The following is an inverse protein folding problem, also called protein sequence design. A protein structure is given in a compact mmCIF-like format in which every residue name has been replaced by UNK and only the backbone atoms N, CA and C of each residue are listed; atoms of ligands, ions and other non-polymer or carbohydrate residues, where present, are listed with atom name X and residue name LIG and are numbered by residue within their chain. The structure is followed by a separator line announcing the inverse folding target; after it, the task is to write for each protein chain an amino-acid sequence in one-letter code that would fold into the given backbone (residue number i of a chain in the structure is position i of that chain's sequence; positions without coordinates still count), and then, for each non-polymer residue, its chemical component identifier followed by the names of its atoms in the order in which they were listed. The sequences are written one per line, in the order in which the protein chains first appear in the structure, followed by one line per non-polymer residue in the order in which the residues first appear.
data_IF_422655002350
#
_entry.id   IF_422655002350
#
_cell.length_a   1.000
_cell.length_b   1.000
_cell.length_c   1.000
_cell.angle_alpha   90.00
_cell.angle_beta   90.00
_cell.angle_gamma   90.00
#
_symmetry.space_group_name_H-M   'P 1'
#
loop_
_entity.id
_entity.type
_entity.pdbx_description
1 polymer ?
#
# COMPACT_ATOMS: atom_id res chain seq x y z
N UNK A 1 -51.35 20.68 -3.95
CA UNK A 1 -52.37 20.28 -2.95
C UNK A 1 -52.60 21.24 -2.31
N UNK A 2 -53.60 22.36 -2.22
CA UNK A 2 -54.05 23.32 -1.33
C UNK A 2 -54.45 23.13 -0.43
N UNK A 3 -54.58 23.64 1.02
CA UNK A 3 -55.05 23.70 2.17
C UNK A 3 -57.01 23.49 2.34
N UNK A 4 -57.61 24.31 1.38
CA UNK A 4 -58.70 24.23 0.70
C UNK A 4 -59.60 23.28 0.25
N UNK A 5 -58.68 22.39 -0.32
CA UNK A 5 -59.66 20.76 -1.20
C UNK A 5 -59.91 19.75 -0.32
N UNK A 6 -61.27 19.32 -0.03
CA UNK A 6 -61.47 18.43 0.71
C UNK A 6 -61.55 17.01 -0.24
N UNK A 7 -60.54 16.23 -0.56
CA UNK A 7 -60.75 14.74 -1.02
C UNK A 7 -61.40 13.52 -0.19
N UNK A 8 -62.01 13.33 0.20
CA UNK A 8 -62.41 12.31 0.88
C UNK A 8 -61.96 10.71 0.33
N UNK A 9 -61.09 10.46 1.09
CA UNK A 9 -60.10 9.17 1.05
C UNK A 9 -60.49 8.08 1.56
N UNK A 10 -61.71 8.20 1.61
CA UNK A 10 -62.38 6.59 1.56
C UNK A 10 -63.37 6.33 0.53
N UNK A 11 -63.44 6.70 -0.24
CA UNK A 11 -64.35 6.74 -1.58
C UNK A 11 -63.16 6.26 -2.46
N UNK A 12 -63.09 5.35 -3.32
CA UNK A 12 -62.38 4.47 -3.69
C UNK A 12 -62.11 5.77 -5.28
N UNK A 13 -63.13 6.98 -5.82
CA UNK A 13 -63.03 7.64 -6.59
C UNK A 13 -61.62 8.93 -6.16
N UNK A 14 -61.71 8.99 -4.40
CA UNK A 14 -60.79 10.39 -4.17
C UNK A 14 -59.47 9.36 -3.47
N UNK A 15 -59.42 8.04 -3.51
CA UNK A 15 -58.16 7.75 -3.24
C UNK A 15 -57.54 8.13 -4.68
N UNK A 16 -57.81 7.84 -5.68
CA UNK A 16 -57.34 7.42 -6.80
C UNK A 16 -57.22 9.35 -7.57
N UNK A 17 -58.53 10.44 -7.40
CA UNK A 17 -57.88 11.62 -7.42
C UNK A 17 -56.65 11.84 -6.79
N UNK A 18 -56.65 11.88 -5.69
CA UNK A 18 -55.91 12.11 -4.63
C UNK A 18 -54.06 11.64 -5.10
N UNK A 19 -54.28 10.03 -5.61
CA UNK A 19 -52.57 9.44 -6.22
C UNK A 19 -52.57 10.13 -7.37
N UNK A 20 -53.44 10.62 -8.72
CA UNK A 20 -53.36 11.60 -9.71
C UNK A 20 -52.59 12.81 -9.24
N UNK A 21 -53.24 13.53 -8.49
CA UNK A 21 -52.91 15.32 -8.15
C UNK A 21 -50.95 14.63 -7.39
N UNK A 22 -50.70 13.65 -6.31
CA UNK A 22 -49.48 13.32 -6.24
C UNK A 22 -48.79 13.28 -7.41
N UNK A 23 -48.68 12.63 -7.96
CA UNK A 23 -48.09 11.92 -9.59
C UNK A 23 -47.77 13.42 -10.08
N UNK A 24 -49.07 14.10 -10.49
CA UNK A 24 -48.84 15.56 -11.31
C UNK A 24 -47.67 16.51 -10.48
N UNK A 25 -48.00 16.30 -8.57
CA UNK A 25 -47.26 17.60 -7.84
C UNK A 25 -45.71 16.65 -8.26
N UNK A 26 -45.54 15.61 -8.16
CA UNK A 26 -44.26 14.80 -8.10
C UNK A 26 -43.71 15.10 -9.32
N UNK A 27 -44.43 15.30 -10.45
CA UNK A 27 -43.64 15.63 -12.56
C UNK A 27 -43.31 16.85 -12.27
N UNK A 28 -44.50 17.92 -11.59
CA UNK A 28 -43.98 19.10 -11.99
C UNK A 28 -42.51 20.08 -10.97
N UNK A 29 -42.66 18.86 -10.32
CA UNK A 29 -41.43 19.34 -9.26
C UNK A 29 -39.83 18.92 -9.64
N UNK A 30 -40.05 17.54 -10.66
CA UNK A 30 -39.20 17.03 -11.30
C UNK A 30 -38.89 17.82 -12.87
N UNK A 31 -39.85 17.97 -13.50
CA UNK A 31 -39.95 19.18 -14.72
C UNK A 31 -39.01 20.75 -14.25
N UNK A 32 -39.65 20.80 -13.03
CA UNK A 32 -39.10 22.40 -12.77
C UNK A 32 -37.80 22.38 -12.39
N UNK A 33 -37.39 21.34 -11.49
CA UNK A 33 -35.43 20.94 -11.45
C UNK A 33 -34.64 20.43 -12.63
N UNK A 34 -35.64 19.61 -13.51
CA UNK A 34 -35.12 19.86 -15.00
C UNK A 34 -34.44 21.30 -15.52
N UNK A 35 -35.71 21.60 -15.42
CA UNK A 35 -35.65 23.03 -16.15
C UNK A 35 -34.64 24.40 -15.37
N UNK A 36 -34.31 24.31 -14.02
CA UNK A 36 -33.23 24.83 -13.46
C UNK A 36 -32.19 24.42 -13.47
N UNK A 37 -31.86 23.39 -14.20
CA UNK A 37 -30.38 22.36 -14.02
C UNK A 37 -29.82 23.13 -15.29
N UNK A 38 -30.98 22.92 -16.62
CA UNK A 38 -30.48 23.28 -17.77
C UNK A 38 -30.52 24.99 -18.18
N UNK A 39 -31.11 26.08 -17.35
CA UNK A 39 -30.84 27.33 -17.25
C UNK A 39 -29.33 27.39 -16.11
N UNK A 40 -29.47 26.72 -14.91
CA UNK A 40 -27.86 26.92 -14.66
C UNK A 40 -26.58 26.39 -15.49
N UNK A 41 -27.05 24.91 -16.64
CA UNK A 41 -25.50 24.67 -17.24
C UNK A 41 -25.57 25.48 -18.59
N UNK A 42 -26.91 26.33 -19.06
CA UNK A 42 -26.79 27.50 -20.16
C UNK A 42 -26.21 28.82 -19.62
N UNK A 43 -26.40 29.14 -18.23
CA UNK A 43 -25.46 30.04 -17.56
C UNK A 43 -24.43 30.07 -17.24
N UNK A 44 -23.51 28.89 -16.93
CA UNK A 44 -22.34 28.58 -16.74
C UNK A 44 -21.37 28.42 -18.03
N UNK A 45 -22.40 28.14 -19.49
CA UNK A 45 -21.61 28.17 -20.37
C UNK A 45 -21.65 29.58 -20.67
N UNK A 46 -22.36 30.31 -20.72
CA UNK A 46 -22.22 31.83 -20.61
C UNK A 46 -21.03 32.80 -19.65
N UNK A 47 -20.43 31.27 -18.61
CA UNK A 47 -19.35 32.15 -17.84
C UNK A 47 -19.55 32.92 -16.78
N UNK A 48 -21.04 32.69 -16.52
CA UNK A 48 -21.63 33.11 -15.12
C UNK A 48 -21.12 32.48 -13.83
N UNK A 49 -20.98 33.19 -12.99
CA UNK A 49 -20.86 32.73 -11.45
C UNK A 49 -22.10 32.69 -10.93
N UNK A 50 -22.46 31.30 -10.70
CA UNK A 50 -24.04 30.58 -10.15
C UNK A 50 -24.28 30.36 -8.74
N UNK A 51 -22.95 30.83 -7.94
CA UNK A 51 -23.35 30.98 -6.47
C UNK A 51 -22.41 30.48 -5.81
N UNK A 52 -22.51 30.02 -4.71
CA UNK A 52 -21.28 29.10 -3.88
C UNK A 52 -20.85 30.11 -3.28
N UNK A 53 -19.62 29.15 -2.57
CA UNK A 53 -18.70 30.34 -1.56
C UNK A 53 -17.91 31.21 -2.69
N UNK A 54 -17.28 32.33 -2.38
CA UNK A 54 -16.07 32.41 -3.41
C UNK A 54 -14.94 31.85 -3.32
N UNK A 55 -14.13 31.02 -3.83
CA UNK A 55 -12.63 31.02 -3.74
C UNK A 55 -11.73 32.29 -2.90
N UNK A 56 -10.70 31.50 -2.27
CA UNK A 56 -9.74 32.30 -1.91
C UNK A 56 -8.98 33.24 -3.31
N UNK A 57 -8.63 34.27 -3.28
CA UNK A 57 -8.57 34.92 -4.18
C UNK A 57 -9.52 36.06 -4.85
N UNK A 58 -10.79 35.63 -4.72
CA UNK A 58 -11.59 35.92 -5.58
C UNK A 58 -13.08 36.51 -4.86
N UNK A 59 -13.39 37.87 -4.52
CA UNK A 59 -14.67 38.45 -4.07
C UNK A 59 -15.85 38.17 -4.92
N UNK A 60 -17.39 38.31 -4.64
CA UNK A 60 -18.32 38.36 -5.07
C UNK A 60 -18.87 39.80 -5.44
N UNK A 61 -18.94 40.23 -6.47
CA UNK A 61 -19.25 41.85 -6.61
C UNK A 61 -19.94 41.57 -8.05
N UNK A 62 -21.53 42.03 -7.75
CA UNK A 62 -22.52 42.31 -9.08
C UNK A 62 -22.60 41.25 -10.04
N UNK A 63 -23.04 39.78 -8.60
CA UNK A 63 -22.99 38.49 -9.30
C UNK A 63 -21.70 38.11 -9.64
N UNK A 64 -20.84 38.26 -10.16
CA UNK A 64 -19.80 37.93 -10.67
C UNK A 64 -18.47 37.94 -9.59
N UNK A 65 -17.28 37.09 -9.79
CA UNK A 65 -16.46 37.18 -9.42
C UNK A 65 -15.36 38.19 -9.77
N UNK A 66 -14.91 38.84 -8.56
CA UNK A 66 -13.81 40.28 -9.06
C UNK A 66 -12.90 39.54 -8.13
N UNK A 67 -11.44 39.91 -8.94
CA UNK A 67 -10.31 39.88 -7.86
C UNK A 67 -9.70 40.28 -7.06
N UNK A 68 -9.44 39.68 -6.02
CA UNK A 68 -8.63 40.70 -4.69
C UNK A 68 -7.71 40.21 -4.61
N UNK A 69 -7.23 41.45 -4.85
CA UNK A 69 -5.85 41.46 -5.10
C UNK A 69 -4.70 40.68 -4.09
N UNK A 70 -5.06 41.26 -2.66
CA UNK A 70 -4.14 40.39 -1.34
C UNK A 70 -4.29 39.17 -1.21
N UNK A 71 -5.58 38.77 -1.75
CA UNK A 71 -5.91 37.13 -1.75
C UNK A 71 -5.11 36.42 -2.83
N UNK A 72 -5.39 37.29 -4.18
CA UNK A 72 -4.75 36.61 -5.58
C UNK A 72 -2.84 36.33 -5.12
N UNK A 73 -2.65 37.21 -4.57
CA UNK A 73 -1.05 37.23 -4.23
C UNK A 73 -0.81 35.93 -3.30
N UNK A 74 -1.56 35.82 -2.50
CA UNK A 74 -1.61 34.21 -1.97
C UNK A 74 -1.72 33.56 -2.59
N UNK A 75 -3.06 33.10 -3.55
CA UNK A 75 -2.99 32.31 -4.59
C UNK A 75 -1.77 32.10 -5.31
N UNK A 76 -1.24 32.99 -6.14
CA UNK A 76 0.14 33.02 -6.73
C UNK A 76 1.13 32.47 -5.90
N UNK A 77 1.63 33.01 -5.15
CA UNK A 77 2.38 32.44 -3.96
C UNK A 77 2.18 30.73 -3.68
N UNK A 78 1.37 30.87 -3.45
CA UNK A 78 0.79 28.76 -3.55
C UNK A 78 1.02 28.05 -4.93
N UNK A 79 0.67 28.95 -5.58
CA UNK A 79 1.39 28.10 -7.50
C UNK A 79 2.91 28.26 -7.22
N UNK A 80 3.61 29.29 -7.73
CA UNK A 80 5.11 29.19 -7.35
C UNK A 80 5.77 28.26 -6.65
N UNK A 81 5.39 27.90 -5.23
CA UNK A 81 6.12 27.18 -4.29
C UNK A 81 5.66 26.00 -4.42
N UNK A 82 4.70 25.64 -5.01
CA UNK A 82 4.05 24.06 -5.82
C UNK A 82 4.76 23.73 -6.79
N UNK A 83 5.14 24.80 -7.89
CA UNK A 83 5.78 24.31 -8.84
C UNK A 83 7.47 24.30 -8.38
N UNK A 84 8.13 24.50 -8.26
CA UNK A 84 9.23 24.54 -7.18
C UNK A 84 9.50 23.34 -6.11
N UNK A 85 8.43 23.37 -5.12
CA UNK A 85 8.62 22.01 -4.56
C UNK A 85 8.05 20.84 -5.42
N UNK A 86 7.72 20.67 -6.05
CA UNK A 86 6.73 19.49 -6.50
C UNK A 86 6.24 18.58 -5.74
N UNK A 87 5.74 19.20 -4.55
CA UNK A 87 5.24 18.02 -3.14
C UNK A 87 3.94 18.79 -2.50
N UNK A 88 3.08 18.91 -2.89
CA UNK A 88 1.56 19.11 -2.19
C UNK A 88 2.16 19.00 -0.49
N UNK A 89 2.60 18.12 0.16
CA UNK A 89 2.90 17.63 2.13
C UNK A 89 4.28 18.75 1.87
N UNK A 90 5.06 18.49 1.16
CA UNK A 90 6.26 19.93 1.07
C UNK A 90 5.70 21.82 1.46
N UNK A 91 4.78 21.59 0.22
CA UNK A 91 3.97 22.83 0.46
C UNK A 91 2.95 23.35 1.19
N UNK A 92 2.59 22.40 2.23
CA UNK A 92 1.34 22.53 3.24
C UNK A 92 2.82 22.86 4.56
N UNK A 93 3.75 22.07 4.91
CA UNK A 93 4.41 22.38 6.05
C UNK A 93 4.95 23.60 5.62
N UNK A 94 5.61 24.25 4.14
CA UNK A 94 5.93 25.68 4.37
C UNK A 94 5.10 26.82 4.57
N UNK A 95 3.43 26.38 4.01
CA UNK A 95 2.51 27.54 4.08
C UNK A 95 2.21 27.41 5.50
N UNK A 96 2.38 26.61 6.34
CA UNK A 96 1.72 26.40 8.00
C UNK A 96 3.27 27.31 8.59
N UNK A 97 4.39 27.06 8.52
CA UNK A 97 5.46 27.99 8.87
C UNK A 97 5.11 29.77 8.62
N UNK A 98 5.15 29.65 6.90
CA UNK A 98 4.56 31.05 7.49
C UNK A 98 3.15 31.82 7.02
N UNK A 99 2.01 31.00 8.41
CA UNK A 99 1.17 31.35 8.64
C UNK A 99 -0.21 31.86 7.27
N UNK A 100 0.12 30.95 5.89
CA UNK A 100 -0.93 31.14 5.31
C UNK A 100 -2.21 30.24 5.41
N UNK A 101 -3.21 30.98 5.73
CA UNK A 101 -4.18 30.63 6.40
C UNK A 101 -5.66 30.40 4.59
N UNK A 102 -6.69 30.25 5.16
CA UNK A 102 -8.07 29.76 4.37
C UNK A 102 -8.52 31.21 4.27
N UNK A 103 -9.41 31.34 3.28
CA UNK A 103 -10.28 32.93 3.13
C UNK A 103 -11.04 33.16 4.26
N UNK A 104 -11.21 34.38 5.01
CA UNK A 104 -11.76 34.42 6.34
C UNK A 104 -13.32 35.05 5.80
N UNK A 105 -14.41 34.69 6.40
CA UNK A 105 -15.99 34.24 6.01
C UNK A 105 -16.47 34.80 6.94
N UNK A 106 -18.05 35.26 7.04
CA UNK A 106 -18.96 35.17 8.41
C UNK A 106 -20.11 33.92 7.37
N UNK A 107 -20.01 33.89 8.34
CA UNK A 107 -21.33 32.72 7.70
C UNK A 107 -23.01 33.51 7.85
N UNK A 108 -24.51 33.00 7.35
CA UNK A 108 -25.43 33.51 7.49
C UNK A 108 -25.85 34.15 8.74
N UNK A 109 -25.16 33.64 9.92
CA UNK A 109 -25.60 34.07 11.43
C UNK A 109 -24.63 34.86 11.92
N UNK A 110 -23.58 35.41 10.96
CA UNK A 110 -22.40 36.54 11.52
C UNK A 110 -21.44 35.82 12.16
N UNK A 111 -21.58 34.54 12.16
CA UNK A 111 -20.09 33.97 12.76
C UNK A 111 -18.91 34.06 12.05
N UNK A 112 -17.85 33.92 12.86
CA UNK A 112 -16.67 33.81 11.89
C UNK A 112 -16.26 32.48 11.22
N UNK A 113 -15.84 32.35 10.21
CA UNK A 113 -15.51 30.72 9.15
C UNK A 113 -14.05 31.21 8.55
N UNK A 114 -13.69 29.94 8.26
CA UNK A 114 -12.31 29.86 7.91
C UNK A 114 -11.22 30.75 8.55
N UNK A 115 -9.99 31.40 8.14
CA UNK A 115 -8.89 31.80 8.22
C UNK A 115 -8.00 30.74 9.56
N UNK A 116 -8.34 29.45 8.80
CA UNK A 116 -7.33 28.20 9.18
C UNK A 116 -6.25 27.97 8.29
N UNK A 117 -5.49 27.19 9.28
CA UNK A 117 -4.30 26.49 8.24
C UNK A 117 -4.87 25.49 7.24
N UNK A 118 -4.62 25.79 5.75
CA UNK A 118 -5.29 24.94 4.77
C UNK A 118 -4.96 24.03 4.44
N UNK A 119 -5.92 22.81 4.84
CA UNK A 119 -5.95 21.41 4.71
C UNK A 119 -5.15 20.94 3.35
N UNK A 120 -4.50 19.56 3.34
CA UNK A 120 -3.85 19.01 1.91
C UNK A 120 -4.74 19.03 1.20
N UNK A 121 -6.35 18.24 1.66
CA UNK A 121 -7.00 18.04 0.75
C UNK A 121 -7.63 19.26 0.10
N UNK A 122 -7.83 20.69 0.65
CA UNK A 122 -7.83 21.97 0.67
C UNK A 122 -6.93 22.17 -0.67
N UNK A 123 -5.54 21.87 -0.60
CA UNK A 123 -4.24 22.48 -1.60
C UNK A 123 -5.03 22.00 -2.76
N UNK A 124 -5.07 20.14 -2.92
CA UNK A 124 -5.56 19.93 -4.24
C UNK A 124 -6.29 20.14 -4.94
N UNK A 125 -8.09 21.02 -4.10
CA UNK A 125 -8.88 21.57 -4.34
C UNK A 125 -8.28 23.05 -5.01
N UNK A 126 -7.42 23.78 -4.52
CA UNK A 126 -7.02 25.08 -5.00
C UNK A 126 -6.23 24.94 -6.24
N UNK A 127 -5.30 23.75 -6.45
CA UNK A 127 -4.23 23.49 -7.29
C UNK A 127 -5.13 23.41 -8.88
N UNK A 128 -6.37 22.48 -8.49
CA UNK A 128 -7.22 22.06 -9.57
C UNK A 128 -8.24 22.88 -9.84
N UNK A 129 -8.35 24.00 -9.84
CA UNK A 129 -9.62 24.81 -9.60
C UNK A 129 -9.53 25.71 -10.99
N UNK A 130 -10.00 25.53 -12.12
CA UNK A 130 -10.05 26.04 -12.99
C UNK A 130 -10.63 27.63 -12.89
N UNK A 131 -11.46 27.67 -11.90
CA UNK A 131 -11.57 29.17 -11.80
C UNK A 131 -10.39 29.90 -11.60
N UNK A 132 -9.35 29.97 -11.69
CA UNK A 132 -8.01 30.73 -11.02
C UNK A 132 -7.73 31.03 -12.47
N UNK A 133 -7.77 30.10 -13.34
CA UNK A 133 -7.50 30.42 -15.00
C UNK A 133 -8.65 31.06 -16.22
N UNK A 134 -9.47 31.89 -15.30
CA UNK A 134 -10.49 32.42 -15.87
C UNK A 134 -11.69 31.46 -16.57
N UNK A 135 -11.47 30.28 -15.93
CA UNK A 135 -12.81 29.54 -16.53
C UNK A 135 -13.70 28.61 -15.44
N UNK A 136 -15.10 28.69 -15.93
CA UNK A 136 -16.50 27.84 -14.84
C UNK A 136 -16.28 26.25 -15.88
N UNK A 137 -16.51 25.75 -14.98
CA UNK A 137 -16.37 24.10 -15.44
C UNK A 137 -18.26 23.69 -14.93
N UNK A 138 -18.33 23.36 -16.33
CA UNK A 138 -19.69 22.41 -15.95
C UNK A 138 -20.02 20.80 -16.58
N UNK A 139 -19.80 20.04 -15.47
CA UNK A 139 -19.73 18.13 -16.11
C UNK A 139 -18.41 17.64 -17.08
N UNK A 140 -17.47 18.90 -16.47
CA UNK A 140 -16.09 18.08 -16.85
C UNK A 140 -15.27 19.23 -17.78
N UNK A 141 -16.55 19.89 -18.57
CA UNK A 141 -16.67 20.76 -19.94
C UNK A 141 -16.16 22.41 -18.78
N UNK A 142 -14.80 22.81 -19.67
CA UNK A 142 -14.73 24.26 -18.65
C UNK A 142 -14.92 25.26 -20.13
N UNK A 143 -15.50 26.59 -20.00
CA UNK A 143 -16.05 27.51 -20.54
C UNK A 143 -15.15 28.80 -20.21
N UNK A 144 -14.99 29.65 -20.68
CA UNK A 144 -14.70 31.39 -20.20
C UNK A 144 -15.39 31.13 -19.41
N UNK A 145 -14.82 32.04 -18.14
CA UNK A 145 -15.53 33.21 -17.17
C UNK A 145 -15.46 34.47 -17.49
N UNK A 146 -16.43 35.25 -17.14
CA UNK A 146 -17.13 36.08 -16.88
C UNK A 146 -15.71 37.21 -16.26
N UNK A 147 -14.82 36.47 -15.34
CA UNK A 147 -14.00 36.82 -14.41
C UNK A 147 -12.63 36.67 -14.56
N UNK A 148 -11.66 37.70 -14.35
CA UNK A 148 -10.59 37.70 -14.51
C UNK A 148 -9.54 36.48 -13.83
N UNK A 149 -8.61 35.74 -14.54
CA UNK A 149 -7.88 35.13 -14.46
C UNK A 149 -6.95 35.59 -13.09
N UNK A 150 -6.44 34.49 -12.31
CA UNK A 150 -5.01 35.25 -11.19
C UNK A 150 -3.97 34.52 -11.64
N UNK A 151 -4.28 33.28 -12.23
CA UNK A 151 -3.02 32.39 -12.79
C UNK A 151 -3.05 32.51 -14.46
N UNK A 152 -1.99 32.32 -14.90
CA UNK A 152 -1.51 32.36 -16.24
C UNK A 152 -1.68 30.68 -16.83
N UNK A 153 -1.70 30.68 -18.11
CA UNK A 153 -1.80 29.41 -18.30
C UNK A 153 -0.89 28.51 -18.37
N UNK A 154 0.93 29.11 -18.70
CA UNK A 154 1.92 28.51 -18.39
C UNK A 154 2.17 28.33 -16.96
N UNK A 155 2.04 28.63 -16.01
CA UNK A 155 1.94 28.41 -14.37
C UNK A 155 0.80 27.74 -14.25
N UNK A 156 -0.34 27.43 -14.87
CA UNK A 156 -1.31 26.45 -14.58
C UNK A 156 -1.05 24.79 -14.50
N UNK A 157 -0.39 25.06 -16.06
CA UNK A 157 -0.19 23.60 -17.03
C UNK A 157 1.01 23.03 -16.50
N UNK A 158 1.95 23.70 -15.95
CA UNK A 158 3.37 23.16 -15.01
C UNK A 158 2.71 22.53 -13.57
N UNK A 159 1.97 23.00 -12.83
CA UNK A 159 0.95 22.53 -11.89
C UNK A 159 -0.03 21.42 -12.03
N UNK A 160 -0.52 21.40 -13.49
CA UNK A 160 -0.99 19.73 -13.61
C UNK A 160 -0.06 19.27 -13.97
N UNK A 161 1.02 19.69 -15.12
CA UNK A 161 1.49 18.49 -15.10
C UNK A 161 2.24 17.56 -14.40
N UNK A 162 2.78 18.41 -13.37
CA UNK A 162 3.21 17.81 -12.16
C UNK A 162 2.26 17.13 -11.23
N UNK A 163 1.10 17.68 -11.36
CA UNK A 163 -0.04 16.77 -10.23
C UNK A 163 -0.44 15.58 -10.79
N UNK A 164 -0.32 15.62 -12.30
CA UNK A 164 -0.38 14.34 -13.05
C UNK A 164 0.70 13.04 -12.98
N UNK A 165 2.24 13.76 -13.14
CA UNK A 165 3.29 13.65 -12.93
C UNK A 165 3.19 12.06 -11.29
N UNK A 166 2.53 13.19 -10.43
CA UNK A 166 2.66 12.57 -9.45
C UNK A 166 1.77 11.27 -8.62
N UNK A 167 0.59 11.35 -9.80
CA UNK A 167 -0.03 10.49 -10.00
C UNK A 167 -0.09 8.89 -10.65
N UNK A 168 0.66 9.46 -11.31
CA UNK A 168 1.80 8.26 -12.10
C UNK A 168 3.02 7.67 -11.18
N UNK A 169 3.55 8.63 -10.46
CA UNK A 169 4.51 7.97 -9.68
C UNK A 169 3.78 7.29 -8.12
N UNK A 170 2.71 7.98 -7.63
CA UNK A 170 2.13 6.97 -6.70
C UNK A 170 2.10 5.69 -7.44
N UNK A 171 1.62 5.34 -8.79
CA UNK A 171 1.08 4.16 -9.22
C UNK A 171 1.92 2.94 -9.50
N UNK A 172 3.12 4.22 -9.46
CA UNK A 172 4.24 2.98 -10.29
C UNK A 172 5.62 2.77 -8.67
N UNK A 173 5.04 3.88 -8.03
CA UNK A 173 6.35 4.25 -6.93
C UNK A 173 7.94 3.88 -7.37
N UNK A 174 8.17 4.70 -8.29
CA UNK A 174 9.24 4.25 -9.14
C UNK A 174 10.68 4.62 -7.93
N UNK A 175 10.48 6.08 -7.90
CA UNK A 175 11.40 6.56 -6.55
C UNK A 175 11.51 6.18 -4.99
N UNK A 176 10.82 5.39 -4.54
CA UNK A 176 10.69 4.97 -3.43
C UNK A 176 12.29 4.13 -3.31
N UNK A 177 13.05 4.43 -2.01
CA UNK A 177 14.11 4.16 -1.87
C UNK A 177 14.58 2.88 -1.27
N UNK A 178 12.88 1.87 -1.13
CA UNK A 178 12.71 0.99 -1.32
C UNK A 178 11.57 0.48 -1.56
N UNK A 179 11.13 -0.13 -2.72
CA UNK A 179 9.75 -0.10 -3.14
C UNK A 179 8.89 -1.15 -3.07
N UNK A 180 8.12 -1.37 -2.94
CA UNK A 180 6.87 -3.31 -2.43
C UNK A 180 7.13 -3.67 -4.01
N UNK A 181 7.71 -4.37 -4.21
CA UNK A 181 7.71 -4.87 -5.91
C UNK A 181 6.44 -5.74 -6.45
N UNK A 182 5.88 -5.78 -5.22
CA UNK A 182 4.23 -6.12 -5.54
C UNK A 182 3.42 -5.75 -5.24
N UNK A 183 3.82 -4.24 -5.44
CA UNK A 183 2.63 -3.11 -4.68
C UNK A 183 1.81 -3.07 -5.65
N UNK A 184 0.45 -3.16 -5.04
CA UNK A 184 -0.38 -3.22 -6.45
C UNK A 184 -1.45 -4.93 -7.11
N UNK A 185 -0.26 -5.60 -6.84
CA UNK A 185 -0.53 -7.03 -7.56
C UNK A 185 -1.06 -7.79 -6.23
N UNK A 186 -0.50 -7.56 -5.01
CA UNK A 186 -1.79 -8.80 -4.48
C UNK A 186 -2.71 -8.72 -3.37
N UNK A 187 -3.73 -9.64 -3.50
CA UNK A 187 -4.66 -9.53 -3.09
C UNK A 187 -5.09 -10.97 -2.30
N UNK A 188 -5.74 -10.42 -0.89
CA UNK A 188 -6.57 -12.02 0.03
C UNK A 188 -7.29 -12.85 -0.90
N UNK A 189 -7.78 -13.82 -0.40
CA UNK A 189 -8.09 -15.13 -0.63
C UNK A 189 -10.05 -14.79 -0.73
N UNK A 190 -10.16 -13.75 -0.45
CA UNK A 190 -11.55 -12.70 -0.27
C UNK A 190 -11.92 -12.27 -1.81
N UNK A 191 -10.50 -11.81 -2.02
CA UNK A 191 -10.49 -11.12 -3.60
C UNK A 191 -10.10 -9.27 -3.38
N UNK A 192 -9.67 -9.11 -1.74
CA UNK A 192 -9.48 -7.87 -2.01
C UNK A 192 -8.17 -7.46 -2.19
N UNK A 193 -7.98 -6.57 -2.64
CA UNK A 193 -6.62 -5.48 -2.71
C UNK A 193 -5.67 -5.35 -1.65
N UNK A 194 -4.86 -6.33 -1.58
CA UNK A 194 -3.83 -5.63 -0.45
C UNK A 194 -2.70 -4.68 -0.86
N UNK A 195 -2.68 -3.78 0.31
CA UNK A 195 -1.26 -2.24 0.32
C UNK A 195 0.03 -3.00 1.26
N UNK A 196 0.97 -2.30 0.75
CA UNK A 196 1.91 -2.55 1.42
C UNK A 196 2.14 -1.16 2.72
N UNK A 197 2.08 -2.06 3.51
CA UNK A 197 2.39 -0.74 4.96
C UNK A 197 3.67 -1.24 5.43
N UNK A 198 3.79 -0.21 6.23
CA UNK A 198 5.09 0.03 7.56
C UNK A 198 4.82 -0.25 8.80
N UNK A 199 5.77 -0.65 10.06
CA UNK A 199 5.93 -0.54 10.94
C UNK A 199 7.63 -0.56 11.61
N UNK A 200 7.49 0.86 12.33
CA UNK A 200 9.19 0.87 12.69
C UNK A 200 9.13 0.89 14.12
N UNK A 201 10.17 -0.43 14.55
CA UNK A 201 10.42 -0.63 15.95
C UNK A 201 11.82 -0.71 16.05
N UNK A 202 12.02 0.10 17.11
CA UNK A 202 13.56 0.34 17.82
C UNK A 202 14.76 0.23 16.90
N UNK A 203 14.05 1.24 15.34
CA UNK A 203 15.01 1.61 14.49
C UNK A 203 14.92 0.38 13.24
N UNK A 204 14.30 -1.05 13.61
CA UNK A 204 13.77 -1.88 12.25
C UNK A 204 13.03 -1.36 11.77
N UNK A 205 12.61 -1.29 10.29
CA UNK A 205 11.51 -1.39 9.49
C UNK A 205 11.21 -2.24 9.05
N UNK A 206 9.56 -2.76 9.90
CA UNK A 206 9.11 -3.93 9.16
C UNK A 206 7.64 -3.74 7.91
N UNK A 207 7.74 -4.40 6.72
CA UNK A 207 6.89 -4.09 5.98
C UNK A 207 6.34 -5.55 5.49
N UNK A 208 4.97 -4.88 5.42
CA UNK A 208 3.81 -6.37 5.17
C UNK A 208 2.91 -6.24 4.32
N UNK A 209 2.30 -6.82 3.75
CA UNK A 209 0.89 -6.80 2.40
C UNK A 209 -0.10 -6.93 3.59
N UNK A 210 -0.86 -5.74 3.33
CA UNK A 210 -2.34 -5.79 4.58
C UNK A 210 -3.55 -5.61 3.53
N UNK A 211 -5.12 -6.81 3.44
CA UNK A 211 -6.09 -6.39 3.44
C UNK A 211 -6.49 -4.93 3.72
N UNK A 212 -7.29 -4.37 2.46
CA UNK A 212 -7.46 -2.64 2.65
C UNK A 212 -8.53 -2.95 3.76
N UNK A 213 -9.62 -3.88 4.23
CA UNK A 213 -10.57 -3.49 5.36
C UNK A 213 -9.43 -3.37 6.55
N UNK A 214 -8.67 -4.34 6.96
CA UNK A 214 -7.86 -3.93 8.38
C UNK A 214 -6.96 -2.84 8.54
N UNK A 215 -6.83 -2.20 7.37
CA UNK A 215 -6.10 -0.51 7.18
C UNK A 215 -7.04 0.42 7.51
N UNK A 216 -8.01 0.56 7.09
CA UNK A 216 -9.66 1.65 6.76
C UNK A 216 -10.06 1.02 8.40
N UNK A 217 -9.82 1.17 9.31
CA UNK A 217 -10.79 1.21 10.92
C UNK A 217 -11.67 1.63 10.48
N UNK A 218 -12.91 1.04 10.86
CA UNK A 218 -14.48 1.44 11.17
C UNK A 218 -15.20 1.75 9.81
N UNK A 219 -14.91 1.46 8.95
CA UNK A 219 -15.68 1.52 7.78
C UNK A 219 -16.21 0.46 7.05
N UNK A 220 -15.56 -0.75 7.14
CA UNK A 220 -15.51 -1.99 6.61
C UNK A 220 -15.66 -3.11 7.94
N UNK A 221 -16.50 -4.10 8.05
CA UNK A 221 -16.43 -5.46 8.47
C UNK A 221 -15.00 -6.39 7.70
N UNK A 222 -14.21 -6.77 8.39
CA UNK A 222 -12.90 -7.26 8.14
C UNK A 222 -13.14 -8.68 7.15
N UNK A 223 -12.93 -9.13 5.89
CA UNK A 223 -13.36 -10.18 5.24
C UNK A 223 -12.64 -11.52 6.81
N UNK A 224 -13.39 -12.95 6.27
CA UNK A 224 -12.50 -13.69 7.57
C UNK A 224 -11.61 -13.97 6.42
N UNK A 225 -11.19 -13.72 5.12
CA UNK A 225 -10.02 -13.93 4.71
C UNK A 225 -8.55 -12.88 4.64
N UNK A 226 -9.39 -11.95 4.90
CA UNK A 226 -8.52 -10.95 5.30
C UNK A 226 -7.21 -10.64 6.79
N UNK A 227 -5.93 -10.58 5.98
CA UNK A 227 -4.97 -11.08 6.42
C UNK A 227 -3.69 -9.82 6.39
N UNK A 228 -2.18 -10.34 6.94
CA UNK A 228 -1.22 -9.77 6.96
C UNK A 228 -0.07 -10.60 6.65
N UNK A 229 0.53 -10.14 5.68
CA UNK A 229 1.76 -11.24 4.97
C UNK A 229 2.79 -10.20 5.22
N UNK A 230 4.05 -10.54 5.71
CA UNK A 230 5.42 -9.92 5.37
C UNK A 230 6.21 -9.53 3.90
N UNK A 231 6.36 -8.29 3.85
CA UNK A 231 6.41 -7.85 2.59
C UNK A 231 7.64 -8.79 2.17
N UNK A 232 8.71 -8.58 2.69
CA UNK A 232 9.67 -9.55 2.75
C UNK A 232 9.66 -10.75 2.10
N UNK A 233 9.08 -11.83 2.92
CA UNK A 233 9.09 -13.22 2.85
C UNK A 233 8.34 -13.81 1.18
N UNK A 234 7.08 -12.56 1.40
CA UNK A 234 6.23 -12.89 0.16
C UNK A 234 7.17 -12.54 -1.20
N UNK A 235 7.91 -11.41 -1.02
CA UNK A 235 8.67 -10.52 -2.20
C UNK A 235 9.28 -11.87 -2.60
N UNK A 236 10.48 -12.15 -1.91
CA UNK A 236 10.91 -13.10 -1.92
C UNK A 236 10.33 -14.52 -2.36
N UNK A 237 9.73 -15.44 -1.81
CA UNK A 237 9.08 -16.29 -2.89
C UNK A 237 8.42 -15.96 -4.41
N UNK A 238 8.11 -14.96 -4.74
CA UNK A 238 7.62 -14.72 -5.38
C UNK A 238 9.06 -14.59 -6.86
N UNK A 239 9.61 -13.74 -5.94
CA UNK A 239 11.50 -13.96 -7.04
C UNK A 239 11.59 -15.41 -7.29
N UNK A 240 11.64 -16.16 -6.27
CA UNK A 240 12.18 -17.73 -5.97
C UNK A 240 11.44 -18.14 -7.36
N UNK A 241 10.27 -18.23 -7.42
CA UNK A 241 9.31 -18.70 -8.31
C UNK A 241 9.49 -18.43 -9.62
N UNK A 242 9.54 -16.86 -10.03
CA UNK A 242 10.27 -16.61 -11.32
C UNK A 242 11.59 -17.27 -11.45
N UNK A 243 12.56 -16.98 -10.90
CA UNK A 243 13.51 -17.81 -11.06
C UNK A 243 13.94 -18.82 -11.33
N UNK A 244 13.01 -19.93 -10.74
CA UNK A 244 12.67 -21.40 -11.11
C UNK A 244 11.97 -21.84 -12.10
N UNK A 245 11.03 -20.87 -12.62
CA UNK A 245 10.83 -20.69 -14.09
C UNK A 245 11.45 -20.47 -15.24
N UNK A 246 12.54 -19.49 -14.89
CA UNK A 246 13.78 -19.12 -15.79
C UNK A 246 14.53 -20.22 -15.97
N UNK A 247 14.48 -21.23 -15.12
CA UNK A 247 15.58 -22.16 -14.84
C UNK A 247 15.20 -23.38 -15.45
N UNK A 248 13.33 -23.33 -15.96
CA UNK A 248 12.77 -24.73 -16.26
C UNK A 248 12.55 -24.64 -17.83
N UNK A 249 13.82 -24.98 -18.77
CA UNK A 249 12.97 -24.86 -20.04
C UNK A 249 11.81 -25.10 -20.58
N UNK A 250 11.42 -26.07 -20.14
CA UNK A 250 10.04 -26.83 -20.28
C UNK A 250 9.09 -26.33 -20.54
N UNK A 251 8.64 -25.22 -19.15
CA UNK A 251 8.17 -23.91 -18.71
C UNK A 251 8.22 -23.20 -19.57
N UNK A 252 9.70 -22.58 -19.72
CA UNK A 252 9.53 -21.53 -20.97
C UNK A 252 8.93 -21.83 -22.40
N UNK A 253 9.20 -23.27 -22.73
CA UNK A 253 8.82 -23.55 -24.15
C UNK A 253 7.70 -23.64 -24.44
N UNK A 254 6.65 -24.08 -23.66
CA UNK A 254 5.36 -24.30 -23.18
C UNK A 254 4.42 -22.89 -23.67
N UNK A 255 5.06 -21.73 -23.02
CA UNK A 255 4.48 -20.56 -23.28
C UNK A 255 5.06 -19.73 -24.97
N UNK A 256 6.31 -20.27 -25.28
CA UNK A 256 6.49 -20.03 -26.64
C UNK A 256 6.07 -20.67 -27.66
N UNK A 257 5.46 -21.46 -27.99
CA UNK A 257 4.15 -22.13 -29.03
C UNK A 257 4.91 -23.15 -29.63
N UNK A 258 4.57 -22.99 -30.92
CA UNK A 258 4.96 -23.68 -32.12
C UNK A 258 6.22 -22.82 -32.54
N UNK A 259 7.67 -22.76 -32.15
CA UNK A 259 8.71 -22.57 -32.58
C UNK A 259 9.67 -22.77 -33.34
N UNK A 260 10.51 -22.42 -34.17
CA UNK A 260 11.81 -23.30 -34.62
C UNK A 260 12.44 -23.38 -33.64
N UNK A 261 13.81 -24.79 -33.99
CA UNK A 261 14.76 -25.02 -32.61
C UNK A 261 15.51 -23.92 -32.45
N UNK A 262 16.27 -23.29 -33.64
CA UNK A 262 16.87 -22.10 -33.32
C UNK A 262 16.80 -20.75 -32.26
N UNK A 263 14.61 -20.85 -32.90
CA UNK A 263 14.47 -19.83 -31.62
C UNK A 263 13.89 -20.29 -30.26
N UNK A 264 13.74 -21.49 -29.96
CA UNK A 264 13.77 -22.31 -29.00
C UNK A 264 15.15 -22.16 -28.29
N UNK A 265 16.32 -22.89 -28.44
CA UNK A 265 17.43 -22.41 -27.54
C UNK A 265 18.39 -20.88 -27.57
N UNK A 266 18.07 -19.94 -28.73
CA UNK A 266 17.90 -18.62 -27.97
C UNK A 266 17.30 -18.08 -27.05
N UNK A 267 15.80 -18.39 -26.75
CA UNK A 267 15.31 -17.93 -25.98
C UNK A 267 15.63 -18.66 -24.36
N UNK A 268 15.90 -19.92 -24.65
CA UNK A 268 16.68 -20.73 -23.00
C UNK A 268 17.87 -20.20 -22.87
N UNK A 269 18.74 -19.53 -23.90
CA UNK A 269 19.80 -19.03 -23.22
C UNK A 269 19.78 -17.29 -22.34
N UNK A 270 18.74 -16.78 -23.63
CA UNK A 270 18.24 -15.74 -23.10
C UNK A 270 17.66 -15.80 -21.52
N UNK A 271 16.53 -16.41 -21.04
CA UNK A 271 15.89 -16.94 -19.60
C UNK A 271 17.02 -17.26 -18.60
N UNK A 272 18.19 -18.18 -19.33
CA UNK A 272 19.33 -18.28 -18.22
C UNK A 272 20.24 -17.26 -17.80
N UNK A 273 20.52 -16.25 -18.84
CA UNK A 273 20.66 -14.89 -18.72
C UNK A 273 20.23 -14.00 -17.53
N UNK A 274 19.29 -14.08 -18.07
CA UNK A 274 18.09 -13.22 -17.08
C UNK A 274 17.98 -13.79 -15.80
N UNK A 275 18.19 -14.85 -15.66
CA UNK A 275 18.35 -15.76 -13.82
C UNK A 275 19.22 -15.03 -13.54
N UNK A 276 20.12 -15.33 -14.40
CA UNK A 276 21.73 -15.62 -13.59
C UNK A 276 21.81 -14.09 -13.06
N UNK A 277 21.59 -12.75 -14.32
CA UNK A 277 20.96 -11.51 -13.48
C UNK A 277 20.18 -10.78 -12.43
N UNK A 278 19.40 -11.51 -12.36
CA UNK A 278 18.13 -11.22 -11.63
C UNK A 278 18.63 -10.57 -10.09
N UNK A 279 19.54 -11.49 -9.50
CA UNK A 279 20.01 -11.06 -7.89
C UNK A 279 21.18 -9.77 -8.27
N UNK A 280 21.34 -9.36 -9.25
CA UNK A 280 21.90 -8.04 -9.41
C UNK A 280 21.03 -6.58 -10.01
N UNK A 281 19.79 -7.05 -10.31
CA UNK A 281 18.87 -6.03 -10.75
C UNK A 281 18.60 -5.37 -10.03
N UNK A 282 18.04 -3.84 -9.63
CA UNK A 282 17.65 -2.83 -8.91
C UNK A 282 16.12 -3.40 -8.69
N UNK A 283 15.74 -2.60 -7.25
CA UNK A 283 14.38 -3.22 -7.02
C UNK A 283 13.39 -2.25 -7.88
N UNK A 284 14.00 -1.19 -8.53
CA UNK A 284 13.11 -0.13 -9.71
C UNK A 284 13.09 -1.63 -10.97
N UNK A 285 14.09 -2.48 -11.42
CA UNK A 285 14.05 -3.20 -12.57
C UNK A 285 13.17 -4.08 -12.08
N UNK A 286 13.52 -5.07 -11.14
CA UNK A 286 12.48 -5.91 -10.54
C UNK A 286 11.09 -5.96 -10.81
N UNK A 287 10.59 -4.72 -10.10
CA UNK A 287 9.14 -3.90 -10.25
C UNK A 287 8.64 -3.95 -11.76
N UNK A 288 9.75 -3.54 -11.98
CA UNK A 288 9.01 -2.89 -13.84
C UNK A 288 8.71 -4.57 -14.29
N UNK A 289 9.45 -5.43 -14.51
CA UNK A 289 9.79 -6.74 -14.88
C UNK A 289 8.33 -7.52 -14.26
N UNK A 290 7.89 -7.80 -13.26
CA UNK A 290 7.48 -8.43 -11.81
C UNK A 290 5.91 -7.43 -12.32
N UNK A 291 5.69 -6.08 -12.54
CA UNK A 291 4.90 -5.54 -13.07
C UNK A 291 4.64 -6.00 -14.31
N UNK A 292 4.93 -6.21 -15.01
CA UNK A 292 4.82 -6.49 -16.62
C UNK A 292 4.13 -7.89 -16.73
N UNK A 293 5.05 -8.83 -15.99
CA UNK A 293 4.91 -10.76 -16.29
C UNK A 293 3.55 -10.81 -15.38
N UNK A 294 3.53 -10.42 -13.79
CA UNK A 294 2.06 -10.78 -13.08
C UNK A 294 1.13 -9.68 -13.40
N UNK A 295 -0.16 -10.86 -13.58
CA UNK A 295 -1.25 -10.17 -13.30
C UNK A 295 -1.59 -10.14 -12.10
N UNK A 296 -1.87 -10.96 -11.14
CA UNK A 296 -2.07 -10.87 -9.72
C UNK A 296 -1.08 -12.42 -8.49
N UNK A 297 -0.93 -11.55 -7.44
CA UNK A 297 -0.59 -12.74 -6.58
C UNK A 297 -2.02 -12.94 -5.30
N UNK A 298 -2.23 -14.29 -5.06
CA UNK A 298 -3.74 -14.25 -4.33
C UNK A 298 -3.11 -15.01 -3.34
N UNK A 299 -3.14 -14.25 -1.57
CA UNK A 299 -2.62 -15.02 -0.47
C UNK A 299 -4.17 -15.65 -0.01
N UNK A 300 -4.08 -17.27 -0.38
CA UNK A 300 -4.90 -18.00 0.62
C UNK A 300 -4.23 -18.40 2.08
N UNK A 301 -5.44 -18.79 2.68
CA UNK A 301 -4.94 -19.38 4.31
C UNK A 301 -3.51 -20.27 4.00
N UNK A 302 -3.88 -21.10 3.13
CA UNK A 302 -2.99 -22.15 2.93
C UNK A 302 -1.81 -22.28 1.66
N UNK A 303 -2.42 -21.65 1.08
CA UNK A 303 -1.85 -21.76 -0.31
C UNK A 303 -1.36 -20.07 -1.10
N UNK A 304 -0.77 -19.83 -2.11
CA UNK A 304 -0.29 -18.69 -2.64
C UNK A 304 -0.30 -19.24 -3.98
N UNK A 305 -0.99 -18.09 -5.16
CA UNK A 305 -1.52 -18.00 -5.80
C UNK A 305 -0.89 -17.17 -6.72
N UNK A 306 -0.15 -17.11 -7.89
CA UNK A 306 0.53 -16.40 -8.45
C UNK A 306 0.55 -16.62 -9.86
N UNK A 307 -0.72 -15.72 -10.19
CA UNK A 307 -1.08 -15.48 -12.12
C UNK A 307 -0.34 -14.71 -12.92
N UNK A 308 0.44 -15.69 -13.93
CA UNK A 308 1.07 -14.62 -14.85
C UNK A 308 0.31 -14.52 -16.23
N UNK A 309 0.92 -13.64 -16.70
CA UNK A 309 1.05 -12.80 -18.31
C UNK A 309 1.95 -13.65 -19.18
N UNK A 310 2.62 -14.99 -19.77
CA UNK A 310 3.00 -15.42 -20.52
C UNK A 310 3.92 -14.75 -21.75
N UNK A 311 3.06 -14.10 -22.58
CA UNK A 311 3.49 -13.38 -23.55
C UNK A 311 4.68 -12.39 -23.04
N UNK A 312 4.23 -11.59 -21.51
CA UNK A 312 4.80 -10.65 -21.33
C UNK A 312 6.20 -10.75 -20.89
N UNK A 313 6.46 -12.19 -20.04
CA UNK A 313 7.31 -12.88 -19.82
C UNK A 313 8.36 -13.14 -20.60
N UNK A 314 7.90 -13.61 -21.60
CA UNK A 314 8.55 -13.92 -23.38
C UNK A 314 9.09 -12.90 -23.78
N UNK A 315 8.23 -11.15 -23.47
CA UNK A 315 9.06 -10.20 -24.27
C UNK A 315 10.26 -9.31 -23.09
N UNK A 316 10.01 -9.89 -21.22
CA UNK A 316 11.48 -9.85 -20.92
C UNK A 316 12.43 -10.49 -21.16
N UNK A 317 12.27 -11.95 -21.14
CA UNK A 317 13.39 -12.28 -21.58
C UNK A 317 14.15 -11.91 -22.78
N UNK A 318 12.84 -11.98 -23.69
CA UNK A 318 13.96 -11.17 -25.18
C UNK A 318 14.56 -9.67 -24.95
N UNK A 319 14.19 -8.90 -23.86
CA UNK A 319 15.05 -7.84 -23.30
C UNK A 319 13.89 -7.02 -24.36
N UNK A 320 13.06 -7.03 -24.61
CA UNK A 320 12.21 -5.93 -25.11
C UNK A 320 10.80 -4.98 -24.33
N UNK A 321 10.80 -5.43 -22.89
CA UNK A 321 10.45 -4.93 -21.87
C UNK A 321 10.88 -3.18 -21.70
N UNK A 322 9.68 -2.34 -21.99
CA UNK A 322 10.13 -0.71 -21.67
C UNK A 322 9.53 -0.59 -20.70
N UNK A 323 10.58 -0.20 -19.49
CA UNK A 323 10.02 -0.51 -18.15
C UNK A 323 8.47 0.98 -17.47
N UNK A 324 8.04 1.57 -18.58
CA UNK A 324 7.26 2.78 -18.64
C UNK A 324 6.21 2.71 -19.37
N UNK A 325 6.40 1.59 -19.96
CA UNK A 325 4.64 1.09 -20.86
C UNK A 325 3.78 -0.09 -20.04
N UNK A 326 3.16 0.30 -18.33
CA UNK A 326 2.54 -1.01 -18.06
C UNK A 326 0.98 -0.44 -18.21
N UNK A 327 0.55 -1.31 -19.51
CA UNK A 327 -0.80 -1.22 -20.18
C UNK A 327 -1.23 -2.37 -19.45
N UNK A 328 -1.90 -1.94 -17.97
CA UNK A 328 -2.37 -2.90 -17.49
C UNK A 328 -4.07 -3.63 -17.77
N UNK A 329 -4.25 -3.23 -18.86
CA UNK A 329 -5.36 -3.57 -20.03
C UNK A 329 -5.39 -5.09 -20.59
N UNK A 330 -4.10 -6.00 -20.41
CA UNK A 330 -3.83 -6.83 -21.20
C UNK A 330 -4.28 -8.12 -20.68
N UNK A 331 -5.68 -8.52 -21.30
CA UNK A 331 -7.13 -9.61 -20.85
C UNK A 331 -6.50 -11.08 -21.39
N UNK A 332 -5.00 -10.86 -21.84
CA UNK A 332 -4.86 -12.66 -22.09
C UNK A 332 -4.43 -13.43 -21.10
N UNK A 333 -4.14 -14.78 -21.85
CA UNK A 333 -4.88 -15.82 -20.37
C UNK A 333 -3.71 -15.86 -20.07
N UNK A 334 -3.51 -16.18 -18.25
CA UNK A 334 -3.19 -15.95 -17.30
C UNK A 334 -2.58 -17.32 -16.62
N UNK A 335 -1.24 -17.78 -16.99
CA UNK A 335 -0.52 -19.18 -16.41
C UNK A 335 -0.63 -18.66 -14.76
N UNK A 336 -1.23 -19.87 -14.14
CA UNK A 336 -1.27 -19.75 -12.49
C UNK A 336 -0.68 -21.25 -11.89
N UNK A 337 0.43 -20.35 -11.59
CA UNK A 337 1.40 -21.06 -10.36
C UNK A 337 0.86 -21.43 -9.10
N UNK A 338 0.87 -22.56 -8.59
CA UNK A 338 0.07 -22.91 -7.11
C UNK A 338 1.35 -23.71 -6.27
N UNK A 339 1.15 -22.81 -5.11
CA UNK A 339 2.09 -22.92 -3.92
C UNK A 339 1.30 -23.46 -2.51
N UNK A 340 1.45 -24.20 -1.93
CA UNK A 340 1.28 -24.84 -0.49
C UNK A 340 1.93 -24.09 0.48
N UNK A 341 1.53 -23.08 1.12
CA UNK A 341 2.35 -22.01 1.92
C UNK A 341 1.09 -21.53 3.08
N UNK A 342 1.65 -22.50 4.54
CA UNK A 342 0.97 -21.44 5.62
C UNK A 342 1.72 -20.31 5.95
N UNK A 343 0.65 -18.83 6.75
CA UNK A 343 1.63 -17.98 7.13
C UNK A 343 1.63 -18.76 8.98
N UNK A 344 2.46 -18.55 9.42
CA UNK A 344 2.23 -18.97 11.02
C UNK A 344 3.29 -18.04 11.60
N UNK A 345 2.91 -17.81 13.16
CA UNK A 345 3.33 -16.77 13.73
C UNK A 345 4.69 -17.15 14.86
N UNK A 346 6.09 -17.08 14.24
CA UNK A 346 7.16 -16.84 14.97
C UNK A 346 7.25 -15.65 16.07
N UNK A 347 7.43 -16.54 16.80
CA UNK A 347 7.46 -15.12 18.34
C UNK A 347 6.53 -13.87 17.86
N UNK A 348 7.31 -13.03 17.54
CA UNK A 348 6.38 -11.65 17.55
C UNK A 348 5.93 -11.41 16.37
N UNK A 349 7.09 -11.85 15.24
CA UNK A 349 6.54 -11.46 14.05
C UNK A 349 6.00 -12.85 12.94
N UNK A 350 4.74 -12.51 12.42
CA UNK A 350 4.19 -13.21 11.13
C UNK A 350 5.43 -13.82 10.32
N UNK A 351 5.62 -15.29 10.03
CA UNK A 351 6.64 -15.34 8.79
C UNK A 351 5.83 -16.57 7.76
N UNK A 352 6.21 -16.24 6.74
CA UNK A 352 5.55 -17.48 5.88
C UNK A 352 6.20 -18.78 6.06
N UNK A 353 5.49 -19.80 5.73
CA UNK A 353 6.37 -21.49 6.03
C UNK A 353 6.02 -21.87 4.48
N UNK A 354 6.77 -22.01 3.59
CA UNK A 354 6.17 -23.41 3.04
C UNK A 354 6.17 -24.42 3.47
N UNK A 355 5.62 -25.57 3.37
CA UNK A 355 5.39 -27.25 3.34
C UNK A 355 6.15 -27.68 2.03
N UNK A 356 6.93 -28.47 2.74
CA UNK A 356 7.80 -29.37 1.78
C UNK A 356 9.46 -28.57 0.94
N UNK A 357 9.57 -27.44 1.60
CA UNK A 357 10.78 -26.73 1.10
C UNK A 357 11.45 -26.75 3.01
N UNK A 358 12.14 -28.04 3.43
CA UNK A 358 12.62 -28.34 4.62
C UNK A 358 14.27 -28.07 4.60
N UNK A 359 14.67 -27.70 3.58
CA UNK A 359 16.12 -27.66 3.25
C UNK A 359 16.61 -26.14 2.48
N UNK A 360 16.10 -25.51 2.73
CA UNK A 360 16.96 -24.12 2.41
C UNK A 360 17.73 -23.76 3.53
N UNK A 361 18.59 -23.75 3.77
CA UNK A 361 19.44 -23.53 4.73
C UNK A 361 19.11 -21.60 4.69
N UNK A 362 18.49 -21.61 6.29
CA UNK A 362 18.03 -20.24 6.77
C UNK A 362 19.17 -19.64 7.03
N UNK A 363 19.57 -18.66 6.91
CA UNK A 363 20.43 -17.37 7.87
C UNK A 363 20.21 -17.58 9.08
N UNK A 364 21.39 -18.11 9.93
CA UNK A 364 20.69 -18.77 10.88
C UNK A 364 20.23 -17.73 12.38
N UNK A 365 19.74 -17.83 13.20
CA UNK A 365 18.83 -16.85 13.81
C UNK A 365 20.04 -16.27 14.51
N UNK A 366 20.17 -14.61 14.43
CA UNK A 366 21.15 -14.20 15.12
C UNK A 366 20.70 -14.48 16.81
N UNK A 367 19.23 -14.30 17.65
CA UNK A 367 19.03 -14.53 18.30
C UNK A 367 19.32 -15.85 19.20
N UNK A 368 18.98 -16.47 18.50
CA UNK A 368 19.45 -18.34 18.80
C UNK A 368 20.89 -18.09 19.31
N UNK A 369 21.37 -18.08 18.00
CA UNK A 369 23.15 -18.05 17.93
C UNK A 369 23.57 -17.08 18.99
N UNK A 370 23.35 -15.73 19.63
CA UNK A 370 24.25 -15.17 20.88
C UNK A 370 23.60 -16.30 21.90
N UNK A 371 22.14 -17.02 22.25
CA UNK A 371 21.99 -17.23 23.11
C UNK A 371 22.85 -18.83 23.51
N UNK A 372 23.06 -19.25 22.28
CA UNK A 372 24.25 -20.46 22.40
C UNK A 372 25.76 -19.94 23.01
N UNK A 373 26.19 -19.06 22.28
CA UNK A 373 27.48 -18.36 22.30
C UNK A 373 27.55 -18.23 24.15
N UNK A 374 26.41 -17.39 24.64
CA UNK A 374 26.26 -16.79 26.03
C UNK A 374 26.58 -18.18 26.44
N UNK A 375 25.66 -19.21 26.13
CA UNK A 375 25.72 -20.31 27.39
C UNK A 375 26.78 -21.07 27.40
N UNK A 376 27.99 -21.39 25.82
CA UNK A 376 29.15 -21.89 26.20
C UNK A 376 30.19 -20.90 27.10
N UNK A 377 29.85 -19.87 27.13
CA UNK A 377 30.50 -18.88 27.44
C UNK A 377 30.80 -18.92 28.90
N UNK A 378 29.18 -18.66 29.67
CA UNK A 378 28.80 -19.08 30.97
C UNK A 378 29.17 -20.40 31.50
N UNK A 379 29.36 -21.89 30.87
CA UNK A 379 29.53 -22.26 31.26
C UNK A 379 31.31 -22.94 31.62
N UNK A 380 32.20 -22.03 30.60
CA UNK A 380 33.68 -21.76 30.78
C UNK A 380 33.46 -21.17 32.03
N UNK A 381 32.69 -19.81 32.21
CA UNK A 381 32.78 -19.20 34.00
C UNK A 381 32.76 -20.28 34.89
N UNK A 382 31.55 -21.26 34.94
CA UNK A 382 31.71 -22.14 36.10
C UNK A 382 32.59 -23.27 36.28
N UNK A 383 33.04 -23.85 35.10
CA UNK A 383 34.23 -24.67 35.11
C UNK A 383 35.39 -23.96 35.35
N UNK A 384 35.95 -22.87 35.42
CA UNK A 384 36.61 -22.16 35.81
C UNK A 384 36.57 -21.60 36.94
N UNK A 385 35.60 -21.47 37.52
CA UNK A 385 35.15 -20.55 38.89
C UNK A 385 35.67 -20.87 40.17
N UNK A 386 36.82 -21.60 40.04
CA UNK A 386 37.50 -22.64 41.77
C UNK A 386 36.77 -22.42 42.69
N UNK A 387 35.22 -22.82 42.61
CA UNK A 387 34.43 -22.17 44.10
C UNK A 387 33.61 -21.15 43.92
N UNK A 388 33.82 -19.94 43.27
CA UNK A 388 33.05 -18.49 42.97
C UNK A 388 31.26 -19.03 43.24
N UNK A 389 30.75 -18.00 43.54
CA UNK A 389 29.61 -18.27 43.68
C UNK A 389 29.00 -17.94 42.00
N UNK A 390 27.61 -18.67 42.25
CA UNK A 390 26.80 -17.93 40.76
C UNK A 390 26.35 -16.28 40.37
N UNK A 391 26.26 -16.01 41.87
CA UNK A 391 26.29 -14.17 42.08
C UNK A 391 27.15 -14.17 41.74
N UNK A 392 28.46 -13.99 41.63
CA UNK A 392 29.94 -13.61 41.51
C UNK A 392 30.09 -13.58 40.30
N UNK A 393 29.84 -15.02 39.39
CA UNK A 393 30.26 -14.78 37.86
C UNK A 393 29.02 -14.73 37.14
N UNK A 394 27.61 -14.08 37.30
CA UNK A 394 26.91 -13.59 36.90
C UNK A 394 27.28 -11.71 36.92
N UNK A 395 27.53 -11.37 37.63
CA UNK A 395 28.20 -9.96 38.08
C UNK A 395 29.32 -9.91 37.14
N UNK A 396 29.99 -10.91 37.39
CA UNK A 396 31.92 -11.00 36.01
C UNK A 396 30.98 -10.42 34.84
N UNK A 397 30.12 -11.39 34.37
CA UNK A 397 29.18 -11.37 33.18
C UNK A 397 28.33 -10.18 32.97
N UNK A 398 28.32 -9.53 33.76
CA UNK A 398 27.17 -7.78 33.58
C UNK A 398 25.44 -8.28 33.46
N UNK A 399 25.43 -9.73 34.17
CA UNK A 399 23.79 -9.95 34.38
C UNK A 399 23.32 -10.70 35.28
N UNK A 400 21.87 -10.66 35.63
CA UNK A 400 21.46 -11.05 36.48
C UNK A 400 21.77 -12.41 36.87
N UNK A 401 21.53 -12.68 38.15
CA UNK A 401 21.91 -14.39 38.58
C UNK A 401 20.74 -15.29 38.26
N UNK A 402 19.47 -14.37 38.22
CA UNK A 402 18.10 -15.40 37.25
C UNK A 402 17.97 -15.70 35.91
N UNK A 403 19.17 -14.47 35.21
CA UNK A 403 18.95 -14.69 33.41
C UNK A 403 20.78 -15.66 33.44
N UNK A 404 21.71 -15.71 34.10
CA UNK A 404 22.88 -15.87 34.34
C UNK A 404 22.88 -17.93 34.19
N UNK A 405 21.58 -18.40 35.25
CA UNK A 405 21.11 -19.58 35.44
C UNK A 405 20.50 -20.35 34.18
N UNK A 406 19.52 -19.33 33.78
CA UNK A 406 18.65 -19.84 32.46
C UNK A 406 19.31 -20.00 31.62
N UNK A 407 20.36 -19.26 31.75
CA UNK A 407 21.03 -19.57 30.22
C UNK A 407 22.23 -20.35 29.90
N UNK A 408 22.73 -20.25 31.32
CA UNK A 408 23.76 -21.40 31.31
C UNK A 408 23.20 -23.02 31.50
N UNK A 409 22.06 -22.87 31.58
CA UNK A 409 21.08 -24.03 31.24
C UNK A 409 21.33 -25.23 29.94
N UNK A 410 21.11 -23.74 29.32
CA UNK A 410 21.38 -23.87 27.32
C UNK A 410 22.55 -24.55 27.18
N UNK A 411 23.96 -25.08 28.08
CA UNK A 411 25.00 -25.34 27.52
C UNK A 411 24.95 -27.00 27.22
N UNK A 412 23.60 -27.28 28.05
CA UNK A 412 23.40 -28.76 28.19
C UNK A 412 22.36 -29.29 27.16
N UNK A 413 21.82 -28.40 26.20
CA UNK A 413 21.09 -29.12 24.80
C UNK A 413 21.75 -30.23 24.66
N UNK A 414 21.09 -30.73 24.09
CA UNK A 414 21.08 -31.77 22.70
C UNK A 414 22.27 -31.38 21.70
N UNK A 415 23.47 -31.76 20.99
CA UNK A 415 24.27 -31.87 20.23
C UNK A 415 23.62 -31.46 18.95
N UNK A 416 22.65 -32.45 18.78
CA UNK A 416 21.59 -32.01 17.17
C UNK A 416 21.07 -30.81 16.91
N UNK A 417 20.61 -30.56 18.49
CA UNK A 417 19.13 -29.43 18.46
C UNK A 417 20.59 -28.12 18.21
N UNK A 418 21.53 -28.00 18.96
CA UNK A 418 22.77 -26.45 18.95
C UNK A 418 23.16 -27.20 17.09
N UNK A 419 23.22 -27.82 16.54
CA UNK A 419 23.42 -28.26 15.46
C UNK A 419 23.06 -27.74 14.71
N UNK A 420 21.46 -27.98 14.44
CA UNK A 420 20.09 -27.47 13.95
C UNK A 420 20.41 -25.62 14.13
N UNK A 421 20.51 -25.41 15.11
CA UNK A 421 20.10 -23.66 15.16
C UNK A 421 21.74 -23.24 14.48
N UNK A 422 22.74 -23.56 14.80
CA UNK A 422 24.25 -23.16 13.71
C UNK A 422 24.23 -22.97 12.50
N UNK A 423 23.12 -24.05 12.20
CA UNK A 423 23.14 -24.63 10.69
C UNK A 423 22.24 -23.84 10.19
N UNK A 424 21.21 -23.32 11.13
CA UNK A 424 19.99 -22.60 10.55
C UNK A 424 18.86 -23.31 10.52
N UNK A 425 19.37 -25.18 10.73
CA UNK A 425 17.87 -25.63 9.99
C UNK A 425 17.36 -26.04 11.55
N UNK A 426 16.74 -25.05 12.46
CA UNK A 426 15.58 -25.26 13.38
C UNK A 426 14.52 -25.20 12.65
N UNK A 427 13.37 -25.57 13.67
CA UNK A 427 11.75 -25.43 13.02
C UNK A 427 11.32 -24.06 13.10
N UNK A 428 11.14 -23.19 11.86
CA UNK A 428 10.66 -22.20 11.86
C UNK A 428 10.06 -21.55 12.90
N UNK A 429 9.25 -22.25 14.07
CA UNK A 429 8.87 -22.06 14.97
C UNK A 429 9.51 -21.90 16.33
N UNK A 430 11.01 -22.00 16.72
CA UNK A 430 11.75 -22.33 17.61
C UNK A 430 11.93 -21.09 17.64
N UNK A 431 12.36 -20.33 18.79
CA UNK A 431 12.68 -18.93 18.69
C UNK A 431 13.39 -18.92 20.30
N UNK A 432 14.61 -17.86 20.14
CA UNK A 432 14.88 -17.59 21.21
C UNK A 432 14.28 -17.87 22.74
N UNK A 433 12.80 -16.49 22.36
CA UNK A 433 12.01 -16.64 23.98
C UNK A 433 11.63 -18.23 23.84
N UNK A 434 11.01 -19.08 23.29
CA UNK A 434 10.68 -20.27 23.35
C UNK A 434 12.11 -20.77 24.15
N UNK A 435 12.78 -21.31 23.16
CA UNK A 435 14.46 -21.75 24.10
C UNK A 435 14.78 -21.27 25.83
N UNK A 436 14.34 -19.64 25.57
CA UNK A 436 14.55 -19.67 27.06
C UNK A 436 13.64 -19.63 28.27
N UNK A 437 12.08 -20.15 27.36
CA UNK A 437 11.08 -20.33 28.18
C UNK A 437 10.78 -21.91 29.16
N UNK A 438 11.79 -22.73 27.79
CA UNK A 438 11.89 -24.14 28.46
C UNK A 438 13.33 -24.46 28.99
N UNK A 439 13.56 -23.26 29.40
CA UNK A 439 14.86 -23.16 30.84
C UNK A 439 15.10 -24.38 31.77
N UNK A 440 14.24 -25.37 31.71
CA UNK A 440 14.21 -26.55 32.69
C UNK A 440 14.37 -27.77 31.58
N UNK A 441 15.45 -28.36 30.98
CA UNK A 441 15.17 -29.47 30.36
C UNK A 441 14.96 -30.76 30.83
N UNK A 442 14.62 -31.79 30.58
CA UNK A 442 14.69 -32.82 30.35
C UNK A 442 16.30 -33.38 30.52
N UNK A 443 16.53 -34.09 31.69
CA UNK A 443 18.05 -34.96 31.40
C UNK A 443 18.64 -35.75 30.36
N UNK A 444 17.74 -36.37 29.52
CA UNK A 444 17.20 -36.84 28.47
C UNK A 444 17.66 -36.29 26.93
N UNK A 445 18.15 -36.41 26.19
CA UNK A 445 18.60 -35.35 24.78
C UNK A 445 17.09 -36.08 24.13
N UNK A 446 16.76 -37.20 24.25
CA UNK A 446 15.22 -37.66 23.72
C UNK A 446 14.42 -36.39 24.19
N UNK A 447 13.64 -36.47 25.07
CA UNK A 447 13.19 -35.76 25.82
C UNK A 447 13.48 -34.23 25.52
N UNK A 448 14.01 -33.60 25.41
CA UNK A 448 14.72 -32.22 24.70
C UNK A 448 14.19 -32.21 23.66
N UNK A 449 14.47 -32.95 22.41
CA UNK A 449 13.95 -33.24 21.30
C UNK A 449 12.73 -32.94 21.35
N UNK A 450 11.54 -33.94 21.72
CA UNK A 450 10.30 -33.75 21.93
C UNK A 450 9.67 -32.23 22.35
N UNK A 451 10.10 -31.35 23.29
CA UNK A 451 9.81 -30.48 24.07
C UNK A 451 9.93 -29.16 23.04
N UNK A 452 11.21 -29.40 22.42
CA UNK A 452 11.46 -28.29 21.53
C UNK A 452 11.04 -28.44 19.91
N UNK A 453 10.42 -29.17 20.02
CA UNK A 453 9.84 -29.26 18.19
C UNK A 453 10.71 -30.05 17.12
N UNK A 454 11.77 -30.80 17.63
CA UNK A 454 12.97 -31.28 16.78
C UNK A 454 12.64 -32.97 16.22
N UNK A 455 11.51 -33.14 16.47
CA UNK A 455 11.06 -34.77 16.31
C UNK A 455 10.19 -34.56 14.96
#
# INVERSE_FOLDING_TARGET
VSVTQQFNTTTSIGRLTLNMLLSFAQFEREVTGERIRDKIAASKQKGMWMGGLPPLGYDVANRKLAVNAAEAETVRHIYHRYTALKSVHALKLELDVSGVVSKARRDRNGNPTGAKPIAIGALYHILQNRLYRGEIAHKGKPYPGQHDAIIDEALWSEAQAILADNRVERTTRSKAFAPSLLAGLVYDGGGERMSPTHATKNGARYRYYVSQSLIKRGWVKPSESACRVPASDLEVLVEDQIHTLLQEPASILAFAGTTTVAAHNALIDQAAWLAQRWPELSASEKRGILGACLSRVEVKPDTIVIALRPLRLLEAIRGKLSPCQLDLSDEGPSAVLTMPVRVKRTGIANKLVIEGQSEIAIKPDRSLLRLIVQARHFHGLVTNSNGRSIRDLAEEAGVSPSYFTRVFRLSFLAPNITRAIVQGRQPAEFSAIKLMRAGQFGSRWSDQRRELGFD
#
